data_IF_226998982823
#
_entry.id   IF_226998982823
#
_cell.length_a   1.000
_cell.length_b   1.000
_cell.length_c   1.000
_cell.angle_alpha   90.00
_cell.angle_beta   90.00
_cell.angle_gamma   90.00
#
_symmetry.space_group_name_H-M   'P 1'
#
loop_
_entity.id
_entity.type
_entity.pdbx_description
1 polymer ?
#
# COMPACT_ATOMS: atom_id res chain seq x y z
N UNK A 1 1.43 -25.88 -4.58
CA UNK A 1 1.38 -25.20 -3.53
C UNK A 1 0.04 -24.21 -3.59
N UNK A 2 -0.68 -24.70 -2.40
CA UNK A 2 -1.87 -24.13 -2.27
C UNK A 2 -2.01 -22.83 -2.06
N UNK A 3 -1.49 -21.83 -1.36
CA UNK A 3 -1.47 -20.70 -1.25
C UNK A 3 -0.35 -20.12 -0.35
N UNK A 4 0.62 -19.19 -0.61
CA UNK A 4 1.38 -18.33 -0.20
C UNK A 4 0.85 -17.15 0.64
N UNK A 5 1.07 -16.95 1.85
CA UNK A 5 0.01 -16.34 2.74
C UNK A 5 0.38 -14.56 2.49
N UNK A 6 0.22 -13.55 3.29
CA UNK A 6 0.18 -12.37 3.24
C UNK A 6 1.62 -12.28 3.41
N UNK A 7 2.21 -11.83 2.07
CA UNK A 7 3.82 -11.41 2.11
C UNK A 7 3.65 -9.78 2.79
N UNK A 8 4.28 -9.18 3.23
CA UNK A 8 4.80 -7.85 3.36
C UNK A 8 5.81 -7.38 2.58
N UNK A 9 5.71 -6.61 1.67
CA UNK A 9 6.45 -5.85 0.79
C UNK A 9 6.73 -4.97 1.27
N UNK A 10 8.58 -4.62 1.36
CA UNK A 10 8.65 -2.71 2.07
C UNK A 10 8.28 -1.56 1.96
N UNK A 11 7.26 -1.35 3.25
CA UNK A 11 6.92 -0.08 2.87
C UNK A 11 7.74 0.80 2.31
N UNK A 12 6.59 1.51 1.46
CA UNK A 12 7.63 2.84 0.48
C UNK A 12 7.42 4.15 1.68
N UNK A 13 8.05 4.65 1.52
CA UNK A 13 8.28 5.84 2.69
C UNK A 13 8.19 6.97 1.62
N UNK A 14 7.02 7.92 1.77
CA UNK A 14 7.37 8.97 0.91
C UNK A 14 7.48 10.79 1.80
N UNK A 15 8.83 10.89 2.02
CA UNK A 15 9.18 12.24 2.92
C UNK A 15 9.08 13.38 1.74
N UNK A 16 8.06 14.05 2.84
CA UNK A 16 8.28 15.93 2.32
C UNK A 16 8.34 16.36 3.34
N UNK A 17 9.38 17.15 3.14
CA UNK A 17 10.01 18.03 4.11
C UNK A 17 9.57 19.40 3.50
N UNK A 18 8.81 20.40 4.47
CA UNK A 18 8.19 21.71 4.04
C UNK A 18 8.95 22.66 5.07
N UNK A 19 9.18 24.04 5.07
CA UNK A 19 8.82 25.13 6.00
C UNK A 19 7.69 25.34 6.15
N UNK A 20 7.91 25.40 7.60
CA UNK A 20 6.87 25.99 8.56
C UNK A 20 5.95 27.06 7.95
N UNK A 21 6.90 28.25 8.03
CA UNK A 21 6.96 29.90 7.59
C UNK A 21 6.52 29.17 6.37
N UNK A 22 5.59 30.66 5.91
CA UNK A 22 4.76 30.57 4.51
C UNK A 22 5.52 31.95 4.08
N UNK A 23 5.95 32.08 4.50
CA UNK A 23 7.16 34.12 3.88
C UNK A 23 8.43 33.73 4.07
N UNK A 24 8.58 33.28 4.74
CA UNK A 24 10.29 32.66 5.32
C UNK A 24 10.97 33.83 6.50
N UNK A 25 9.63 33.69 7.31
CA UNK A 25 10.58 34.87 8.71
C UNK A 25 10.83 33.97 9.94
N UNK A 26 10.97 34.76 11.03
CA UNK A 26 11.30 33.78 11.95
C UNK A 26 12.73 32.59 11.97
N UNK A 27 12.49 31.71 12.80
CA UNK A 27 13.61 30.47 13.11
C UNK A 27 13.23 29.73 11.63
N UNK A 28 14.10 29.45 11.18
CA UNK A 28 13.58 27.94 10.38
C UNK A 28 13.68 26.40 11.32
N UNK A 29 12.03 26.39 11.28
CA UNK A 29 11.53 25.28 11.28
C UNK A 29 10.99 24.82 10.50
N UNK A 30 10.92 23.29 10.31
CA UNK A 30 10.91 22.37 9.24
C UNK A 30 9.55 21.44 9.91
N UNK A 31 8.48 20.93 9.12
CA UNK A 31 8.11 19.89 9.03
C UNK A 31 8.27 18.78 7.87
N UNK A 32 7.64 17.31 8.84
CA UNK A 32 8.47 16.33 8.07
C UNK A 32 7.41 15.15 7.81
N UNK A 33 6.65 15.57 6.84
CA UNK A 33 5.30 14.71 6.80
C UNK A 33 5.96 13.44 6.35
N UNK A 34 5.16 12.37 6.44
CA UNK A 34 5.49 11.03 5.62
C UNK A 34 4.29 10.30 5.36
N UNK A 35 4.16 9.94 4.24
CA UNK A 35 3.15 8.67 3.50
C UNK A 35 3.81 7.18 3.59
N UNK A 36 3.10 6.67 4.13
CA UNK A 36 3.60 4.83 4.09
C UNK A 36 2.56 4.42 3.60
N UNK A 37 3.17 4.24 2.49
CA UNK A 37 2.04 2.61 1.62
C UNK A 37 3.06 1.76 1.83
N UNK A 38 2.05 0.58 2.13
CA UNK A 38 2.33 -0.79 2.69
C UNK A 38 1.14 -1.54 1.45
N UNK A 39 2.48 -2.00 0.56
CA UNK A 39 2.08 -3.19 -0.25
C UNK A 39 1.81 -4.71 0.57
N UNK A 40 1.25 -5.76 0.16
CA UNK A 40 1.57 -7.17 0.97
C UNK A 40 0.85 -7.66 -0.57
N UNK A 41 1.41 -9.05 -0.62
CA UNK A 41 1.25 -9.71 -2.09
C UNK A 41 0.64 -11.06 -1.42
N UNK A 42 -0.31 -11.33 -2.01
CA UNK A 42 -0.91 -13.31 -1.51
C UNK A 42 -0.84 -13.92 -2.90
N UNK A 43 0.22 -15.26 -3.13
CA UNK A 43 0.54 -15.92 -3.94
C UNK A 43 -1.10 -17.17 -3.96
N UNK A 44 -2.07 -17.33 -4.72
CA UNK A 44 -3.03 -17.81 -5.15
C UNK A 44 -2.51 -19.23 -6.03
N UNK A 45 -2.73 -20.72 -5.36
CA UNK A 45 -2.94 -21.85 -6.42
C UNK A 45 -4.42 -21.04 -7.31
N UNK A 46 -3.60 -21.53 -8.50
CA UNK A 46 -4.37 -21.89 -10.14
C UNK A 46 -5.96 -23.03 -9.32
N UNK A 47 -7.05 -21.94 -9.06
CA UNK A 47 -8.00 -22.33 -8.73
C UNK A 47 -9.00 -21.05 -9.34
N UNK A 48 -9.85 -21.35 -10.73
CA UNK A 48 -10.62 -20.13 -10.93
C UNK A 48 -11.48 -20.17 -10.50
N UNK A 49 -12.58 -20.88 -8.96
CA UNK A 49 -13.32 -20.87 -8.70
C UNK A 49 -12.54 -20.21 -7.13
N UNK A 50 -11.39 -20.17 -6.97
CA UNK A 50 -11.13 -19.35 -5.63
C UNK A 50 -11.06 -17.87 -6.16
N UNK A 51 -10.65 -17.47 -7.57
CA UNK A 51 -10.54 -16.09 -8.10
C UNK A 51 -11.89 -15.47 -7.95
N UNK A 52 -12.78 -15.87 -8.36
CA UNK A 52 -14.15 -15.52 -8.29
C UNK A 52 -14.88 -15.67 -6.14
N UNK A 53 -14.36 -16.26 -5.67
CA UNK A 53 -15.15 -16.26 -4.41
C UNK A 53 -13.98 -14.97 -3.55
N UNK A 54 -12.53 -14.84 -4.18
CA UNK A 54 -11.97 -13.55 -3.32
C UNK A 54 -12.83 -12.05 -4.21
N UNK A 55 -12.95 -12.11 -5.12
CA UNK A 55 -14.00 -10.91 -5.94
C UNK A 55 -14.82 -10.42 -4.97
N UNK A 56 -15.46 -11.12 -4.70
CA UNK A 56 -17.11 -11.09 -3.48
C UNK A 56 -16.53 -10.84 -1.99
N UNK A 57 -15.35 -10.36 -1.43
CA UNK A 57 -15.10 -9.86 -0.23
C UNK A 57 -15.29 -8.45 -0.24
N UNK A 58 -15.96 -7.99 0.62
CA UNK A 58 -16.36 -6.50 0.79
C UNK A 58 -14.99 -6.00 1.35
N UNK A 59 -14.62 -4.86 0.19
CA UNK A 59 -13.22 -4.01 0.05
C UNK A 59 -13.61 -2.75 1.33
N UNK A 60 -12.64 -2.62 2.03
CA UNK A 60 -13.00 -1.29 3.00
C UNK A 60 -12.24 -0.31 2.55
N UNK A 61 -13.01 0.85 2.08
CA UNK A 61 -12.79 2.26 1.68
C UNK A 61 -11.22 2.56 2.14
N UNK A 62 -10.35 2.88 1.57
CA UNK A 62 -9.15 3.58 1.05
C UNK A 62 -7.56 1.91 1.23
N UNK A 63 -8.38 0.91 0.46
CA UNK A 63 -7.50 -0.06 0.08
C UNK A 63 -7.31 -0.07 -1.43
N UNK A 64 -6.41 -0.42 -2.05
CA UNK A 64 -6.33 -0.69 -3.70
C UNK A 64 -6.05 -2.03 -4.15
N UNK A 65 -6.68 -2.87 -4.41
CA UNK A 65 -6.97 -4.21 -4.82
C UNK A 65 -6.28 -4.37 -6.45
N UNK A 66 -5.16 -5.36 -6.69
CA UNK A 66 -5.06 -5.37 -8.00
C UNK A 66 -4.53 -7.42 -7.64
N UNK A 67 -5.16 -7.63 -9.06
CA UNK A 67 -4.87 -9.25 -8.96
C UNK A 67 -4.34 -9.55 -10.57
N UNK A 68 -2.90 -9.81 -10.25
CA UNK A 68 -2.59 -10.59 -11.78
C UNK A 68 -2.27 -12.15 -11.68
N UNK A 69 -2.43 -12.39 -12.90
CA UNK A 69 -2.35 -13.85 -13.76
C UNK A 69 -1.16 -13.83 -14.14
N UNK A 70 -0.12 -14.84 -13.63
CA UNK A 70 1.30 -15.42 -14.31
C UNK A 70 0.74 -16.45 -14.64
N UNK A 71 1.56 -16.46 -16.11
CA UNK A 71 1.36 -17.93 -16.31
C UNK A 71 2.51 -18.80 -15.90
#
# INVERSE_FOLDING_TARGET
>A
VVMRGPIPLPTRKLRVTTRKSPDGEGTATWERYEMRVHKRVIDLGLDERALRLVMRVPIPEGLNIEIEMKE
#
